data_IF_711442852944
#
_entry.id   IF_711442852944
#
_cell.length_a   1.000
_cell.length_b   1.000
_cell.length_c   1.000
_cell.angle_alpha   90.00
_cell.angle_beta   90.00
_cell.angle_gamma   90.00
#
_symmetry.space_group_name_H-M   'P 1'
#
loop_
_entity.id
_entity.type
_entity.pdbx_description
1 polymer ?
#
# COMPACT_ATOMS: atom_id res chain seq x y z
N UNK A 1 2.43 7.95 -38.62
CA UNK A 1 3.29 7.00 -38.68
C UNK A 1 4.56 7.00 -36.84
N UNK A 2 4.52 7.79 -36.48
CA UNK A 2 4.89 8.17 -34.74
C UNK A 2 4.31 6.64 -34.40
N UNK A 3 2.68 7.08 -33.97
CA UNK A 3 2.14 6.10 -33.15
C UNK A 3 2.07 4.71 -33.46
N UNK A 4 2.43 4.48 -34.57
CA UNK A 4 2.70 2.91 -34.62
C UNK A 4 4.11 2.36 -34.40
N UNK A 5 5.52 3.03 -34.08
CA UNK A 5 6.44 2.99 -33.36
C UNK A 5 6.51 3.08 -31.89
N UNK A 6 5.57 3.38 -31.32
CA UNK A 6 5.50 3.94 -30.16
C UNK A 6 5.72 2.75 -29.31
N UNK A 7 5.03 1.33 -29.46
CA UNK A 7 5.35 0.63 -28.78
C UNK A 7 7.04 0.28 -28.23
N UNK A 8 7.88 0.00 -29.02
CA UNK A 8 9.33 0.17 -29.51
C UNK A 8 10.01 0.89 -28.53
N UNK A 9 9.29 2.21 -27.90
CA UNK A 9 10.34 3.21 -27.11
C UNK A 9 9.67 2.95 -25.92
N UNK A 10 8.79 2.10 -25.85
CA UNK A 10 7.92 1.35 -24.08
C UNK A 10 8.94 0.53 -23.69
N UNK A 11 9.91 1.10 -22.33
CA UNK A 11 10.41 -0.56 -21.95
C UNK A 11 9.76 -1.55 -21.46
N UNK A 12 8.55 -1.68 -21.35
CA UNK A 12 6.89 -2.41 -21.15
C UNK A 12 6.99 -3.62 -21.92
N UNK A 13 7.44 -3.46 -23.49
CA UNK A 13 7.64 -4.42 -24.40
C UNK A 13 8.68 -5.15 -24.60
N UNK A 14 9.57 -4.48 -23.82
CA UNK A 14 11.06 -5.48 -23.29
C UNK A 14 10.89 -6.26 -22.11
N UNK A 15 10.36 -5.65 -21.24
CA UNK A 15 9.81 -6.31 -20.10
C UNK A 15 8.94 -7.79 -20.31
N UNK A 16 8.21 -7.57 -20.98
CA UNK A 16 7.09 -8.46 -21.14
C UNK A 16 7.84 -9.50 -22.00
N UNK A 17 8.75 -9.38 -23.10
CA UNK A 17 9.59 -10.10 -24.13
C UNK A 17 10.77 -10.90 -23.09
N UNK A 18 11.04 -10.49 -22.15
CA UNK A 18 12.04 -11.17 -21.22
C UNK A 18 11.12 -12.27 -20.15
N UNK A 19 10.03 -11.66 -20.13
CA UNK A 19 8.87 -12.39 -19.04
C UNK A 19 9.22 -13.83 -19.61
N UNK A 20 8.48 -13.64 -21.08
CA UNK A 20 8.64 -15.02 -21.90
C UNK A 20 9.82 -15.09 -22.35
N UNK A 21 10.67 -14.99 -22.32
CA UNK A 21 12.03 -15.95 -22.97
C UNK A 21 12.95 -16.40 -21.08
N UNK A 22 12.10 -16.25 -19.74
CA UNK A 22 12.42 -16.53 -18.43
C UNK A 22 12.37 -18.58 -18.92
N UNK A 23 11.05 -18.55 -18.96
CA UNK A 23 10.84 -20.52 -19.09
C UNK A 23 11.64 -20.96 -20.34
N UNK A 24 11.93 -20.14 -21.30
CA UNK A 24 12.77 -20.99 -22.42
C UNK A 24 14.23 -21.01 -21.96
N UNK A 25 14.93 -20.27 -21.05
CA UNK A 25 15.90 -20.87 -20.77
C UNK A 25 15.98 -22.23 -20.53
N UNK A 26 14.84 -22.68 -19.54
CA UNK A 26 14.67 -24.07 -18.73
C UNK A 26 14.88 -25.29 -19.88
N UNK A 27 13.81 -24.34 -21.29
CA UNK A 27 13.37 -25.54 -22.13
C UNK A 27 14.76 -25.58 -23.07
N UNK A 28 15.87 -24.37 -23.26
CA UNK A 28 16.69 -24.46 -24.17
C UNK A 28 17.92 -25.78 -23.72
N UNK A 29 18.18 -25.32 -22.03
CA UNK A 29 18.75 -26.25 -21.45
C UNK A 29 18.32 -28.02 -21.90
N UNK A 30 17.12 -27.97 -21.58
CA UNK A 30 16.78 -29.36 -21.62
C UNK A 30 17.21 -30.16 -23.34
N UNK A 31 16.88 -29.36 -23.98
CA UNK A 31 16.40 -29.48 -25.26
C UNK A 31 18.01 -29.78 -25.80
N UNK A 32 19.04 -28.86 -25.06
CA UNK A 32 20.87 -29.10 -25.54
C UNK A 32 21.20 -30.60 -24.76
N UNK A 33 20.46 -31.06 -23.55
CA UNK A 33 20.67 -31.98 -22.91
C UNK A 33 20.33 -33.61 -23.92
N UNK A 34 19.01 -33.25 -23.87
CA UNK A 34 18.03 -34.37 -24.58
C UNK A 34 16.96 -33.72 -25.79
N UNK A 35 17.77 -34.08 -27.32
CA UNK A 35 16.47 -33.19 -28.11
C UNK A 35 15.28 -34.34 -28.65
N UNK A 36 15.35 -35.61 -28.11
CA UNK A 36 14.76 -36.61 -28.49
C UNK A 36 13.02 -36.54 -27.36
N UNK A 37 13.01 -36.17 -26.29
CA UNK A 37 12.51 -35.48 -25.42
C UNK A 37 11.90 -34.06 -24.84
N UNK A 38 11.54 -33.49 -26.30
CA UNK A 38 10.59 -31.99 -25.99
C UNK A 38 9.85 -31.78 -25.18
N UNK A 39 8.94 -32.74 -24.58
CA UNK A 39 7.95 -32.75 -24.00
C UNK A 39 8.21 -32.65 -21.98
N UNK A 40 9.23 -33.13 -22.27
CA UNK A 40 9.32 -33.35 -20.73
C UNK A 40 9.27 -31.92 -19.71
N UNK A 41 9.75 -30.56 -20.24
CA UNK A 41 10.03 -29.61 -19.79
C UNK A 41 8.31 -29.20 -19.21
N UNK A 42 7.26 -29.62 -20.32
CA UNK A 42 6.21 -28.83 -20.03
C UNK A 42 5.24 -29.78 -18.94
N UNK A 43 5.95 -31.02 -19.06
CA UNK A 43 5.40 -32.44 -17.96
C UNK A 43 5.84 -31.54 -16.01
N UNK A 44 6.94 -31.64 -16.25
CA UNK A 44 7.78 -30.69 -14.76
C UNK A 44 7.01 -29.60 -14.57
N UNK A 45 6.26 -28.37 -15.43
CA UNK A 45 5.23 -27.70 -15.48
C UNK A 45 3.98 -27.76 -14.57
N UNK A 46 3.52 -29.38 -14.24
CA UNK A 46 2.87 -29.85 -13.41
C UNK A 46 2.75 -29.96 -12.42
N UNK A 47 3.52 -30.35 -11.54
CA UNK A 47 3.59 -30.71 -10.24
C UNK A 47 4.18 -29.60 -9.89
N UNK A 48 5.40 -28.61 -10.62
CA UNK A 48 5.55 -27.40 -9.96
C UNK A 48 4.34 -26.43 -9.89
N UNK A 49 3.18 -26.20 -10.61
CA UNK A 49 1.87 -25.51 -10.66
C UNK A 49 1.37 -25.98 -9.85
N UNK A 50 1.51 -27.15 -9.07
CA UNK A 50 0.81 -27.40 -7.85
C UNK A 50 1.07 -27.24 -6.63
N UNK A 51 2.73 -26.62 -6.55
CA UNK A 51 3.12 -26.20 -5.60
C UNK A 51 2.01 -24.45 -4.79
N UNK A 52 1.52 -24.36 -3.81
CA UNK A 52 1.14 -22.73 -3.85
C UNK A 52 1.71 -21.87 -3.80
N UNK A 53 3.07 -22.20 -3.18
CA UNK A 53 4.08 -20.56 -3.31
C UNK A 53 4.56 -19.88 -4.31
N UNK A 54 4.34 -21.12 -5.67
CA UNK A 54 4.43 -21.18 -6.93
C UNK A 54 3.56 -19.97 -7.78
N UNK A 55 2.46 -19.79 -7.35
CA UNK A 55 1.54 -18.88 -7.92
C UNK A 55 2.08 -17.44 -7.26
N UNK A 56 2.20 -17.24 -6.24
CA UNK A 56 2.75 -16.26 -5.47
C UNK A 56 3.85 -15.89 -5.87
N UNK A 57 4.82 -16.66 -6.79
CA UNK A 57 6.12 -16.12 -7.41
C UNK A 57 5.97 -15.33 -8.62
N UNK A 58 5.11 -16.38 -9.80
CA UNK A 58 4.54 -16.46 -11.10
C UNK A 58 3.40 -14.56 -10.88
N UNK A 59 2.95 -14.49 -9.72
CA UNK A 59 2.16 -13.12 -9.30
C UNK A 59 2.98 -11.89 -9.65
N UNK A 60 3.90 -12.30 -8.34
CA UNK A 60 5.03 -11.01 -8.07
C UNK A 60 5.72 -10.65 -9.48
N UNK A 61 6.18 -11.76 -10.30
CA UNK A 61 7.14 -11.40 -11.30
C UNK A 61 6.17 -10.91 -12.59
N UNK A 62 5.34 -11.49 -13.42
CA UNK A 62 4.02 -11.10 -14.28
C UNK A 62 3.58 -9.52 -13.37
N UNK A 63 3.67 -9.03 -12.66
CA UNK A 63 3.76 -7.76 -11.93
C UNK A 63 4.83 -6.91 -12.80
N UNK A 64 6.07 -7.53 -11.73
CA UNK A 64 6.77 -6.65 -11.91
C UNK A 64 7.24 -6.39 -13.87
N UNK A 65 6.89 -7.30 -14.22
CA UNK A 65 7.55 -7.56 -15.97
C UNK A 65 6.31 -7.02 -17.18
N UNK A 66 5.38 -7.44 -16.55
CA UNK A 66 4.08 -7.52 -17.66
C UNK A 66 3.38 -6.10 -17.53
N UNK A 67 3.69 -5.12 -15.93
CA UNK A 67 2.47 -4.40 -15.58
C UNK A 67 3.34 -3.40 -14.61
N UNK A 68 4.62 -2.95 -15.23
CA UNK A 68 5.43 -2.27 -14.28
C UNK A 68 4.48 -1.00 -14.09
N UNK A 69 4.86 -0.60 -12.93
CA UNK A 69 3.72 1.05 -12.40
C UNK A 69 2.39 1.02 -12.45
N UNK A 70 1.81 -0.09 -12.83
CA UNK A 70 -0.03 0.14 -12.39
C UNK A 70 -0.10 0.04 -11.28
N UNK A 71 -0.81 0.43 -10.66
CA UNK A 71 -1.46 0.25 -8.99
C UNK A 71 -2.13 -0.83 -8.83
N UNK A 72 -3.04 -1.01 -9.64
CA UNK A 72 -3.74 -2.07 -9.83
C UNK A 72 -3.66 -3.06 -11.32
N UNK A 73 -2.67 -3.93 -10.99
CA UNK A 73 -2.54 -5.21 -12.61
C UNK A 73 -3.78 -5.58 -12.22
N UNK A 74 -4.43 -6.58 -11.75
CA UNK A 74 -5.24 -6.62 -11.53
C UNK A 74 -4.69 -8.44 -11.55
N UNK A 75 -3.58 -8.47 -10.99
CA UNK A 75 -2.76 -9.61 -10.74
C UNK A 75 -2.71 -9.65 -9.34
N UNK A 76 -2.74 -10.96 -8.76
CA UNK A 76 -2.35 -11.45 -7.43
C UNK A 76 -1.27 -11.53 -6.62
N UNK A 77 -0.98 -11.57 -5.30
CA UNK A 77 0.04 -12.45 -5.40
C UNK A 77 0.25 -12.88 -4.05
N UNK A 78 -0.88 -13.57 -3.83
CA UNK A 78 -1.15 -14.63 -3.09
C UNK A 78 -0.86 -16.14 -3.50
N UNK A 79 -0.56 -16.77 -2.52
CA UNK A 79 -0.23 -18.36 -2.90
C UNK A 79 -1.75 -19.30 -3.43
N UNK A 80 -1.89 -20.47 -3.81
CA UNK A 80 -2.95 -21.21 -4.11
C UNK A 80 -3.58 -21.61 -2.75
N UNK A 81 -4.78 -21.68 -2.59
CA UNK A 81 -5.45 -21.29 -1.58
C UNK A 81 -6.34 -22.68 -2.26
N UNK A 82 -6.95 -22.83 -3.32
CA UNK A 82 -7.53 -23.96 -3.76
C UNK A 82 -7.22 -24.48 -5.06
N UNK A 83 -7.74 -26.09 -4.90
CA UNK A 83 -7.17 -26.69 -6.42
C UNK A 83 -7.46 -26.56 -7.36
N UNK A 84 -8.49 -25.27 -8.05
CA UNK A 84 -8.23 -25.07 -8.87
C UNK A 84 -7.63 -23.49 -8.92
N UNK A 85 -7.10 -22.92 -7.97
CA UNK A 85 -5.78 -21.71 -7.98
C UNK A 85 -4.91 -22.19 -8.38
N UNK A 86 -4.79 -23.76 -8.27
CA UNK A 86 -3.23 -24.59 -8.31
C UNK A 86 -3.47 -24.95 -10.15
N UNK A 87 -4.57 -25.58 -10.74
CA UNK A 87 -5.13 -25.45 -11.97
C UNK A 87 -5.00 -24.63 -12.74
N UNK A 88 -5.38 -23.35 -12.51
CA UNK A 88 -5.31 -21.95 -13.12
C UNK A 88 -3.51 -21.48 -13.28
N UNK A 89 -2.78 -21.97 -12.61
CA UNK A 89 -0.90 -21.94 -12.17
C UNK A 89 -0.59 -23.00 -13.49
N UNK A 90 -1.28 -24.22 -13.07
CA UNK A 90 -0.64 -25.39 -13.62
C UNK A 90 -0.68 -24.64 -15.53
N UNK A 91 -2.05 -23.97 -16.10
CA UNK A 91 -2.18 -23.83 -16.83
C UNK A 91 -1.77 -22.72 -17.69
N UNK A 92 -1.61 -21.26 -16.76
CA UNK A 92 -1.15 -20.33 -16.96
C UNK A 92 0.54 -20.59 -17.19
N UNK A 93 1.76 -21.76 -16.51
CA UNK A 93 2.77 -21.99 -16.54
C UNK A 93 2.77 -22.48 -17.61
N UNK A 94 2.38 -23.61 -18.28
CA UNK A 94 1.98 -23.95 -19.71
C UNK A 94 1.80 -23.09 -20.57
N UNK A 95 0.70 -22.29 -20.47
CA UNK A 95 0.47 -21.41 -21.63
C UNK A 95 1.51 -20.64 -22.14
N UNK A 96 2.24 -19.78 -20.99
CA UNK A 96 3.31 -18.68 -20.56
C UNK A 96 4.73 -20.06 -21.76
N UNK A 97 5.23 -20.75 -21.11
CA UNK A 97 5.79 -21.32 -22.35
C UNK A 97 5.42 -21.16 -23.31
N UNK A 98 3.99 -22.21 -23.68
CA UNK A 98 3.94 -21.99 -25.46
C UNK A 98 3.83 -20.89 -26.08
N UNK A 99 3.88 -19.38 -25.08
CA UNK A 99 3.65 -18.58 -26.14
C UNK A 99 5.35 -17.44 -25.77
N UNK A 100 5.86 -18.41 -25.10
CA UNK A 100 7.10 -18.31 -24.83
C UNK A 100 8.38 -18.36 -26.31
N UNK A 101 7.75 -19.73 -26.51
CA UNK A 101 8.35 -20.67 -27.46
C UNK A 101 7.89 -20.21 -29.13
N UNK A 102 6.45 -19.44 -29.10
CA UNK A 102 6.08 -18.81 -30.43
C UNK A 102 6.92 -17.39 -30.19
N UNK A 103 7.11 -16.93 -29.45
CA UNK A 103 7.86 -15.28 -29.36
C UNK A 103 9.55 -16.10 -30.07
N UNK A 104 9.98 -17.08 -29.49
CA UNK A 104 11.46 -17.40 -29.85
C UNK A 104 11.73 -17.93 -31.45
N UNK A 105 10.90 -18.83 -31.60
CA UNK A 105 10.43 -19.27 -32.68
C UNK A 105 9.84 -18.40 -33.81
N UNK A 106 9.36 -17.74 -34.00
CA UNK A 106 9.13 -16.28 -34.60
C UNK A 106 10.10 -15.21 -35.04
N UNK A 107 11.07 -15.14 -33.67
CA UNK A 107 12.21 -14.31 -33.92
C UNK A 107 13.49 -14.81 -34.79
N UNK A 108 13.54 -16.19 -34.14
CA UNK A 108 14.29 -17.03 -35.03
C UNK A 108 14.37 -17.10 -36.89
N UNK A 109 12.77 -17.34 -36.89
CA UNK A 109 11.95 -17.59 -38.72
C UNK A 109 12.14 -16.53 -39.05
N UNK A 110 11.53 -15.24 -38.24
CA UNK A 110 11.27 -13.79 -39.21
C UNK A 110 12.90 -13.24 -39.67
N UNK A 111 13.64 -13.21 -38.32
CA UNK A 111 14.81 -13.00 -38.72
C UNK A 111 15.83 -12.95 -39.76
N UNK A 112 15.61 -14.72 -39.75
CA UNK A 112 16.36 -15.74 -40.78
C UNK A 112 15.48 -15.49 -42.54
N UNK A 113 14.38 -15.13 -42.41
CA UNK A 113 13.62 -14.88 -43.66
C UNK A 113 13.91 -13.45 -43.92
N UNK A 114 14.18 -11.99 -43.42
CA UNK A 114 14.16 -11.09 -43.82
C UNK A 114 16.01 -11.00 -44.15
N UNK A 115 16.98 -12.29 -43.32
CA UNK A 115 18.10 -12.08 -44.05
C UNK A 115 18.76 -12.91 -45.43
N UNK A 116 17.97 -13.56 -45.53
CA UNK A 116 17.70 -14.48 -46.82
C UNK A 116 17.21 -14.20 -48.14
N UNK A 117 16.30 -12.93 -47.79
CA UNK A 117 15.54 -12.09 -48.90
C UNK A 117 16.71 -10.56 -49.28
N UNK A 118 17.43 -10.24 -48.27
CA UNK A 118 18.43 -9.44 -48.46
C UNK A 118 19.77 -10.44 -49.28
N UNK A 119 19.90 -11.16 -48.99
CA UNK A 119 20.72 -11.94 -49.67
C UNK A 119 20.88 -12.42 -50.84
N UNK A 120 19.15 -12.63 -51.22
CA UNK A 120 18.63 -13.15 -52.72
C UNK A 120 18.26 -11.31 -53.36
N UNK A 121 18.30 -10.05 -52.87
CA UNK A 121 18.91 -9.09 -53.44
C UNK A 121 19.99 -8.91 -53.86
N UNK A 122 21.09 -9.20 -53.42
CA UNK A 122 22.20 -8.94 -53.37
C UNK A 122 22.69 -10.18 -54.24
N UNK A 123 22.20 -11.09 -54.94
CA UNK A 123 22.82 -12.14 -55.94
C UNK A 123 22.83 -13.19 -55.31
N UNK A 124 22.74 -13.74 -54.10
CA UNK A 124 23.07 -14.88 -53.67
C UNK A 124 21.87 -15.65 -53.39
N UNK A 125 21.66 -17.21 -53.73
CA UNK A 125 21.01 -18.19 -53.46
C UNK A 125 20.25 -18.47 -52.22
N UNK A 126 19.15 -18.14 -51.67
CA UNK A 126 18.65 -18.52 -50.42
C UNK A 126 19.60 -19.99 -49.91
N UNK A 127 19.70 -20.28 -48.81
CA UNK A 127 20.08 -21.79 -48.11
C UNK A 127 19.88 -21.87 -46.96
N UNK A 128 19.16 -21.06 -46.06
CA UNK A 128 18.75 -21.49 -44.62
C UNK A 128 17.58 -21.32 -44.59
N UNK A 129 16.12 -20.62 -45.42
CA UNK A 129 14.62 -21.42 -45.30
C UNK A 129 14.39 -22.03 -46.35
N UNK A 130 14.02 -22.94 -45.62
CA UNK A 130 13.26 -23.95 -46.67
C UNK A 130 12.51 -23.45 -47.88
N UNK A 131 11.11 -22.47 -47.58
CA UNK A 131 10.55 -21.67 -47.85
C UNK A 131 10.53 -21.01 -48.94
N UNK A 132 12.23 -20.47 -49.10
CA UNK A 132 12.53 -19.77 -50.12
C UNK A 132 13.36 -20.43 -50.72
N UNK A 133 13.50 -21.72 -50.75
CA UNK A 133 14.24 -22.51 -51.34
C UNK A 133 14.05 -22.48 -53.21
N UNK A 134 14.53 -22.60 -54.14
CA UNK A 134 14.40 -22.44 -55.33
C UNK A 134 14.12 -20.91 -55.79
N UNK A 135 14.16 -20.04 -54.77
CA UNK A 135 13.88 -18.64 -55.72
C UNK A 135 15.14 -18.07 -56.33
N UNK A 136 15.15 -17.28 -57.52
CA UNK A 136 16.18 -17.55 -57.97
C UNK A 136 16.61 -15.60 -57.61
N UNK A 137 18.16 -15.11 -57.66
CA UNK A 137 18.39 -14.34 -57.06
C UNK A 137 17.64 -13.07 -57.64
N UNK A 138 17.32 -11.98 -57.51
CA UNK A 138 16.71 -10.49 -58.19
C UNK A 138 17.07 -9.86 -56.83
N UNK A 139 17.05 -8.33 -57.78
CA UNK A 139 16.95 -7.46 -56.72
C UNK A 139 15.53 -6.92 -56.19
N UNK A 140 14.39 -6.95 -56.81
CA UNK A 140 13.29 -7.04 -56.26
C UNK A 140 12.96 -7.48 -55.28
N UNK A 141 13.33 -8.81 -54.13
CA UNK A 141 13.31 -9.28 -53.30
C UNK A 141 13.95 -8.09 -52.54
N UNK A 142 14.74 -7.04 -52.67
CA UNK A 142 14.89 -5.85 -51.47
C UNK A 142 13.72 -5.25 -51.12
N UNK A 143 12.61 -5.07 -51.72
CA UNK A 143 10.71 -4.32 -51.73
C UNK A 143 10.55 -5.24 -50.43
N UNK A 144 10.93 -6.98 -50.41
CA UNK A 144 9.97 -7.58 -49.49
C UNK A 144 10.41 -7.89 -47.91
N UNK A 145 12.39 -7.04 -48.10
CA UNK A 145 12.90 -7.23 -47.13
C UNK A 145 12.84 -6.85 -45.70
N UNK A 146 11.68 -5.85 -45.69
CA UNK A 146 11.38 -5.11 -44.02
C UNK A 146 9.94 -5.70 -43.79
N UNK A 147 9.11 -6.57 -44.40
CA UNK A 147 8.20 -7.39 -44.07
C UNK A 147 8.23 -8.28 -43.21
N UNK A 148 9.27 -9.07 -42.90
CA UNK A 148 9.80 -10.24 -41.68
C UNK A 148 9.76 -9.49 -40.62
N UNK A 149 10.45 -8.23 -40.78
CA UNK A 149 10.70 -7.61 -39.85
C UNK A 149 9.34 -6.72 -39.05
N UNK A 150 8.83 -6.13 -39.57
CA UNK A 150 7.62 -5.55 -39.47
C UNK A 150 6.53 -6.69 -38.89
N UNK A 151 6.27 -8.05 -40.03
CA UNK A 151 5.71 -8.99 -39.03
C UNK A 151 6.35 -9.51 -37.33
N UNK A 152 7.50 -9.39 -37.37
CA UNK A 152 8.51 -9.60 -36.02
C UNK A 152 7.77 -8.75 -34.66
N UNK A 153 7.86 -7.39 -35.79
CA UNK A 153 7.35 -6.08 -34.47
C UNK A 153 6.04 -6.54 -33.85
N UNK A 154 5.40 -6.96 -34.89
CA UNK A 154 3.38 -7.34 -34.82
C UNK A 154 3.59 -8.57 -33.88
N UNK A 155 4.31 -9.29 -34.22
CA UNK A 155 4.25 -10.34 -33.18
C UNK A 155 5.15 -10.53 -31.26
N UNK A 156 5.71 -9.46 -31.25
CA UNK A 156 6.24 -9.22 -30.30
C UNK A 156 5.28 -8.28 -29.41
N UNK A 157 4.60 -7.36 -29.89
CA UNK A 157 3.67 -6.60 -29.06
C UNK A 157 2.84 -7.30 -29.20
N UNK A 158 1.84 -8.16 -29.73
CA UNK A 158 0.67 -8.95 -29.80
C UNK A 158 0.98 -9.57 -28.52
N UNK A 159 2.01 -11.11 -28.68
CA UNK A 159 2.31 -11.80 -27.41
C UNK A 159 2.53 -11.62 -26.27
N UNK A 160 3.36 -9.71 -26.16
CA UNK A 160 2.89 -8.85 -25.16
C UNK A 160 1.51 -8.62 -24.54
N UNK A 161 0.60 -8.07 -25.21
CA UNK A 161 -0.19 -7.88 -24.61
C UNK A 161 -1.19 -9.47 -24.49
N UNK A 162 -1.23 -10.10 -25.25
CA UNK A 162 -1.48 -11.62 -24.79
C UNK A 162 -0.91 -11.93 -23.76
N UNK A 163 0.00 -12.24 -23.44
CA UNK A 163 0.70 -13.05 -21.96
C UNK A 163 -0.01 -12.14 -20.97
N UNK A 164 0.32 -10.91 -20.80
CA UNK A 164 -0.61 -10.05 -20.32
C UNK A 164 -2.21 -9.80 -19.68
N UNK A 165 -2.57 -10.34 -20.87
CA UNK A 165 -3.73 -10.51 -20.55
C UNK A 165 -4.32 -11.90 -20.17
N UNK A 166 -3.65 -13.02 -20.11
CA UNK A 166 -3.50 -14.22 -19.82
C UNK A 166 -3.31 -14.19 -18.41
N UNK A 167 -2.72 -13.31 -17.68
CA UNK A 167 -1.72 -13.15 -16.45
C UNK A 167 -3.22 -12.27 -15.52
N UNK A 168 -3.77 -11.50 -16.30
CA UNK A 168 -4.88 -10.60 -15.34
C UNK A 168 -6.12 -11.86 -15.24
N UNK A 169 -5.88 -12.96 -15.91
CA UNK A 169 -7.03 -13.93 -16.27
C UNK A 169 -6.63 -15.09 -15.58
N UNK A 170 -5.64 -15.78 -15.32
CA UNK A 170 -5.06 -16.77 -14.37
C UNK A 170 -4.36 -16.60 -13.36
N UNK A 171 -3.49 -15.85 -13.18
CA UNK A 171 -3.04 -15.57 -11.91
C UNK A 171 -3.98 -14.05 -11.30
N UNK A 172 -5.40 -13.66 -12.11
CA UNK A 172 -5.94 -12.53 -11.00
C UNK A 172 -6.54 -13.14 -9.74
N UNK A 173 -7.19 -12.55 -8.96
CA UNK A 173 -7.98 -12.75 -7.58
C UNK A 173 -8.70 -13.83 -7.42
N UNK A 174 -8.41 -14.71 -6.77
CA UNK A 174 -9.40 -15.86 -6.91
C UNK A 174 -10.64 -15.68 -6.49
N UNK A 175 -12.25 -16.26 -6.11
CA UNK A 175 -13.26 -16.54 -5.43
C UNK A 175 -13.25 -15.57 -4.31
N UNK A 176 -12.19 -16.59 -3.93
CA UNK A 176 -12.03 -16.11 -1.76
C UNK A 176 -11.16 -15.07 -1.62
N UNK A 177 -10.28 -14.96 -2.25
CA UNK A 177 -9.56 -13.36 -2.37
C UNK A 177 -10.90 -12.52 -2.45
N UNK A 178 -11.68 -12.47 -3.58
CA UNK A 178 -12.76 -11.28 -3.53
C UNK A 178 -13.45 -11.48 -2.42
N UNK A 179 -14.24 -12.41 -2.03
CA UNK A 179 -14.62 -12.11 -0.88
C UNK A 179 -14.44 -12.11 0.13
N UNK A 180 -12.78 -12.28 0.49
CA UNK A 180 -12.68 -11.80 1.76
C UNK A 180 -12.34 -10.47 1.38
N UNK A 181 -12.14 -9.79 0.18
CA UNK A 181 -11.89 -8.29 0.54
C UNK A 181 -13.56 -7.69 0.60
N UNK A 182 -14.03 -8.11 -0.08
CA UNK A 182 -15.70 -7.55 -0.10
C UNK A 182 -16.14 -7.78 1.35
N UNK A 183 -15.56 -8.88 2.10
CA UNK A 183 -16.53 -9.15 3.66
C UNK A 183 -15.57 -7.68 4.67
N UNK A 184 -14.33 -7.96 4.50
CA UNK A 184 -13.46 -6.33 4.88
C UNK A 184 -14.14 -5.29 4.53
N UNK A 185 -14.50 -4.81 3.36
CA UNK A 185 -14.94 -3.90 2.85
C UNK A 185 -16.44 -3.55 3.57
N UNK A 186 -17.12 -4.54 3.48
CA UNK A 186 -18.31 -4.18 4.08
C UNK A 186 -18.53 -4.23 6.24
N UNK A 187 -17.27 -4.62 6.53
CA UNK A 187 -17.34 -4.57 8.31
C UNK A 187 -16.97 -2.84 8.29
N UNK A 188 -15.39 -2.63 7.32
CA UNK A 188 -15.36 -1.28 7.53
C UNK A 188 -16.68 -0.17 7.30
N UNK A 189 -17.40 -0.53 6.40
CA UNK A 189 -18.35 0.63 6.04
C UNK A 189 -20.15 0.10 6.93
N UNK A 190 -19.71 -0.98 7.94
CA UNK A 190 -20.77 -1.44 8.84
C UNK A 190 -20.24 -0.20 10.16
N UNK A 191 -19.02 -0.75 10.68
CA UNK A 191 -18.13 0.45 11.66
C UNK A 191 -18.34 1.95 11.52
N UNK A 192 -18.14 2.53 9.84
CA UNK A 192 -18.67 3.86 9.70
C UNK A 192 -19.95 4.48 9.63
N UNK A 193 -20.99 3.38 9.72
CA UNK A 193 -22.29 3.43 9.87
C UNK A 193 -22.35 3.22 11.32
N UNK A 194 -22.22 2.52 12.37
CA UNK A 194 -21.78 2.63 13.56
C UNK A 194 -22.00 3.66 14.12
N UNK A 195 -20.35 4.37 13.69
CA UNK A 195 -19.67 5.71 14.22
C UNK A 195 -20.88 7.09 13.99
N UNK A 196 -21.34 6.82 12.43
CA UNK A 196 -22.04 7.82 12.38
C UNK A 196 -23.61 8.14 13.52
N UNK A 197 -23.84 6.75 13.41
CA UNK A 197 -25.19 7.00 14.95
C UNK A 197 -24.70 7.33 15.80
N UNK A 198 -23.70 6.62 16.38
CA UNK A 198 -23.00 7.36 17.90
C UNK A 198 -22.85 8.94 17.89
N UNK A 199 -22.15 9.52 16.73
CA UNK A 199 -21.95 10.80 16.62
C UNK A 199 -23.74 11.49 16.73
N UNK A 200 -24.57 11.30 15.82
CA UNK A 200 -25.75 11.42 15.40
C UNK A 200 -26.76 11.31 17.23
N UNK A 201 -26.29 10.29 17.52
CA UNK A 201 -27.05 10.25 19.06
C UNK A 201 -26.41 11.24 20.38
N UNK A 202 -25.49 11.45 19.98
CA UNK A 202 -24.59 12.06 21.25
C UNK A 202 -24.84 13.56 21.07
N UNK A 203 -24.41 13.82 19.13
CA UNK A 203 -25.29 15.54 19.07
C UNK A 203 -27.07 15.86 19.17
N UNK A 204 -27.56 15.10 18.89
CA UNK A 204 -28.91 14.91 19.18
C UNK A 204 -29.18 15.08 20.29
N UNK A 205 -28.93 13.98 21.64
CA UNK A 205 -28.80 14.60 22.95
C UNK A 205 -28.48 15.76 23.51
N UNK A 206 -27.01 16.29 23.31
CA UNK A 206 -26.57 17.35 23.69
C UNK A 206 -27.42 18.89 23.05
N UNK A 207 -27.91 18.37 22.34
CA UNK A 207 -29.02 19.78 21.58
C UNK A 207 -30.28 19.59 22.39
N UNK A 208 -30.84 18.98 22.54
CA UNK A 208 -32.04 18.51 23.53
C UNK A 208 -32.01 18.62 24.95
N UNK A 209 -30.95 18.69 25.16
CA UNK A 209 -30.68 18.87 26.45
C UNK A 209 -30.16 20.74 26.48
N UNK A 210 -29.73 21.37 25.63
CA UNK A 210 -29.46 22.64 25.29
C UNK A 210 -30.60 23.29 25.65
N UNK A 211 -31.54 23.00 24.46
CA UNK A 211 -32.89 23.45 24.20
C UNK A 211 -33.46 23.01 25.06
N UNK A 212 -34.01 22.42 26.04
CA UNK A 212 -34.46 22.28 27.22
C UNK A 212 -34.28 22.94 28.31
N UNK A 213 -32.85 23.60 28.63
CA UNK A 213 -32.39 24.07 29.48
C UNK A 213 -32.55 25.63 28.78
N UNK A 214 -32.46 25.80 27.91
CA UNK A 214 -32.69 27.12 27.43
C UNK A 214 -34.31 27.86 27.37
N UNK A 215 -35.49 26.46 27.11
CA UNK A 215 -36.59 26.55 27.50
C UNK A 215 -37.16 26.71 29.05
N UNK A 216 -36.34 26.36 29.75
CA UNK A 216 -36.22 26.68 31.06
C UNK A 216 -36.04 28.00 31.62
N UNK A 217 -34.55 28.28 31.57
CA UNK A 217 -34.45 29.70 31.66
C UNK A 217 -35.36 30.75 31.35
N UNK A 218 -36.18 30.26 29.86
CA UNK A 218 -37.26 31.20 29.39
C UNK A 218 -38.06 31.67 30.76
N UNK A 219 -38.53 30.30 30.97
CA UNK A 219 -39.97 30.47 31.60
C UNK A 219 -39.16 30.58 32.95
N UNK A 220 -38.49 30.77 33.78
CA UNK A 220 -38.12 30.85 35.26
C UNK A 220 -38.03 32.21 35.03
N UNK A 221 -37.78 33.53 34.50
CA UNK A 221 -37.20 34.82 34.42
C UNK A 221 -36.45 34.85 35.44
N UNK A 222 -35.89 34.35 35.57
CA UNK A 222 -34.88 34.72 36.97
C UNK A 222 -33.66 34.98 36.55
N UNK A 223 -32.76 35.93 36.66
CA UNK A 223 -31.56 36.12 36.21
C UNK A 223 -29.99 34.76 36.64
N UNK A 224 -30.56 34.53 37.19
CA UNK A 224 -29.68 34.00 38.17
C UNK A 224 -29.23 32.85 37.53
N UNK A 225 -30.79 32.31 37.56
CA UNK A 225 -30.94 30.49 36.85
C UNK A 225 -30.81 30.59 35.33
N UNK A 226 -30.67 31.97 34.60
CA UNK A 226 -30.36 32.20 33.28
C UNK A 226 -29.07 31.90 33.06
N UNK A 227 -28.41 32.90 34.03
CA UNK A 227 -26.61 32.70 33.59
C UNK A 227 -26.24 31.40 33.66
N UNK A 228 -26.56 30.52 34.51
CA UNK A 228 -26.77 29.27 35.03
C UNK A 228 -27.04 28.10 33.97
N UNK A 229 -28.09 28.44 33.27
CA UNK A 229 -28.77 27.66 32.31
C UNK A 229 -27.74 27.97 31.35
N UNK A 230 -27.44 29.03 31.22
CA UNK A 230 -26.04 29.63 30.03
C UNK A 230 -25.30 28.88 30.05
N UNK A 231 -24.37 29.08 30.81
CA UNK A 231 -23.28 27.99 31.26
C UNK A 231 -23.21 26.38 31.51
N UNK A 232 -24.19 26.00 31.34
CA UNK A 232 -24.22 24.43 31.11
C UNK A 232 -24.96 23.99 30.05
N UNK A 233 -25.56 25.35 28.78
CA UNK A 233 -25.68 24.97 27.33
C UNK A 233 -24.38 25.26 26.65
N UNK A 234 -23.15 26.13 27.40
CA UNK A 234 -21.97 26.24 26.93
C UNK A 234 -21.46 25.04 27.05
N UNK A 235 -20.66 24.47 28.36
CA UNK A 235 -20.20 23.17 28.74
C UNK A 235 -20.67 22.13 27.54
N UNK A 236 -22.22 21.73 28.07
CA UNK A 236 -22.77 20.77 26.69
C UNK A 236 -22.31 21.14 25.19
N UNK A 237 -22.42 22.04 24.92
CA UNK A 237 -21.72 22.24 23.97
C UNK A 237 -20.33 22.43 22.72
N UNK A 238 -19.60 22.41 24.29
CA UNK A 238 -18.26 22.52 24.00
C UNK A 238 -17.88 21.11 24.21
N UNK A 239 -18.50 20.36 24.62
CA UNK A 239 -18.26 18.56 25.25
C UNK A 239 -18.42 17.99 24.04
N UNK A 240 -20.06 18.21 23.29
CA UNK A 240 -19.79 17.60 21.81
C UNK A 240 -19.27 18.34 20.82
N UNK A 241 -19.01 19.26 20.80
CA UNK A 241 -17.73 19.76 19.63
C UNK A 241 -16.45 18.73 19.77
N UNK A 242 -16.20 19.05 21.05
CA UNK A 242 -15.10 18.04 21.22
C UNK A 242 -14.94 16.40 20.82
N UNK A 243 -16.12 15.78 21.01
CA UNK A 243 -16.39 14.59 20.68
C UNK A 243 -16.53 14.21 18.89
N UNK A 244 -17.21 15.55 18.66
CA UNK A 244 -17.23 15.14 17.41
C UNK A 244 -15.87 15.32 16.41
N UNK A 245 -15.00 16.35 16.83
CA UNK A 245 -13.63 16.17 16.78
C UNK A 245 -13.15 15.43 16.70
N UNK A 246 -12.96 14.36 17.85
CA UNK A 246 -12.13 13.23 17.78
C UNK A 246 -12.24 12.21 17.23
N UNK A 247 -13.64 12.04 16.58
CA UNK A 247 -14.62 11.05 15.83
C UNK A 247 -14.10 11.29 14.75
N UNK A 248 -14.03 12.77 14.43
CA UNK A 248 -14.01 13.15 12.95
C UNK A 248 -12.01 13.00 12.50
N UNK A 249 -11.35 13.14 13.66
CA UNK A 249 -9.60 12.63 13.58
C UNK A 249 -9.77 11.09 13.37
N UNK A 250 -9.85 10.36 13.84
CA UNK A 250 -10.46 8.91 13.58
C UNK A 250 -10.65 8.46 12.47
N UNK A 251 -11.71 8.84 11.90
CA UNK A 251 -12.17 9.12 10.34
C UNK A 251 -11.30 8.85 9.12
N UNK A 252 -10.77 10.49 9.68
CA UNK A 252 -9.55 10.98 8.70
C UNK A 252 -7.98 10.14 8.30
N UNK A 253 -7.87 9.58 9.92
CA UNK A 253 -6.78 9.14 9.65
C UNK A 253 -7.12 7.56 9.24
N UNK A 254 -8.14 6.85 9.43
CA UNK A 254 -8.32 5.65 9.11
C UNK A 254 -8.52 5.59 7.26
N UNK A 255 -8.65 6.50 6.86
CA UNK A 255 -8.88 7.01 4.90
C UNK A 255 -7.13 7.30 4.44
N UNK A 256 -6.25 8.05 5.74
CA UNK A 256 -4.74 7.63 4.54
C UNK A 256 -4.39 6.70 4.61
N UNK A 257 -3.80 6.26 3.67
CA UNK A 257 -2.82 5.23 3.41
C UNK A 257 -1.45 4.75 4.30
N UNK A 258 -1.14 4.11 4.84
CA UNK A 258 -0.91 3.95 6.01
C UNK A 258 0.61 3.90 5.47
N UNK A 259 1.03 4.13 4.05
CA UNK A 259 2.57 4.99 4.01
C UNK A 259 2.98 6.27 3.86
N UNK A 260 0.97 7.13 4.56
CA UNK A 260 0.64 8.66 4.26
C UNK A 260 0.78 9.16 5.63
N UNK A 261 0.33 8.10 6.66
CA UNK A 261 0.26 8.30 8.38
C UNK A 261 1.62 8.83 8.50
N UNK A 262 1.70 9.90 9.98
CA UNK A 262 2.55 10.28 10.39
C UNK A 262 3.35 9.36 11.23
N UNK A 263 5.05 9.39 11.43
CA UNK A 263 5.79 8.51 11.97
C UNK A 263 6.94 9.47 12.69
N UNK A 264 7.60 9.03 13.59
CA UNK A 264 8.12 10.02 14.43
C UNK A 264 9.25 10.26 13.88
N UNK A 265 9.48 10.01 12.35
CA UNK A 265 10.71 10.91 11.36
C UNK A 265 10.00 11.97 10.94
N UNK A 266 8.62 12.51 11.33
CA UNK A 266 7.76 13.58 11.41
C UNK A 266 8.02 14.72 12.74
N UNK A 267 8.32 13.93 13.77
CA UNK A 267 8.12 14.24 15.17
C UNK A 267 8.60 16.00 15.17
N UNK A 268 9.53 15.95 14.48
CA UNK A 268 10.00 17.73 13.99
C UNK A 268 8.92 18.94 13.72
N UNK A 269 8.24 18.68 12.69
CA UNK A 269 7.19 19.43 12.67
C UNK A 269 5.90 19.11 13.38
N UNK A 270 5.58 18.25 14.03
CA UNK A 270 4.82 18.57 15.08
C UNK A 270 5.14 18.87 16.62
N UNK A 271 7.05 19.04 17.01
CA UNK A 271 6.99 20.00 17.88
C UNK A 271 7.06 21.73 17.59
N UNK A 272 7.25 22.05 16.18
CA UNK A 272 7.09 22.98 15.82
C UNK A 272 5.98 23.64 15.86
N UNK A 273 5.08 22.68 15.18
CA UNK A 273 3.07 23.09 15.05
C UNK A 273 2.85 23.60 16.54
N UNK A 274 3.73 22.67 17.76
CA UNK A 274 2.86 23.29 19.31
C UNK A 274 3.53 24.30 19.89
N UNK A 275 5.03 24.80 19.01
CA UNK A 275 5.50 26.18 19.28
C UNK A 275 5.25 27.36 18.57
N UNK A 276 4.73 27.14 17.74
CA UNK A 276 3.30 27.74 16.85
C UNK A 276 2.11 28.03 17.97
N UNK A 277 1.56 27.38 18.47
CA UNK A 277 0.52 27.45 19.48
C UNK A 277 1.24 27.67 20.45
N UNK A 278 1.95 28.22 20.97
CA UNK A 278 2.22 29.40 21.90
C UNK A 278 3.66 28.47 22.96
N UNK A 279 3.66 27.32 22.99
CA UNK A 279 4.17 26.12 23.85
C UNK A 279 5.55 26.36 23.62
N UNK A 280 6.15 26.46 25.16
CA UNK A 280 7.49 26.82 24.87
C UNK A 280 8.55 25.52 25.43
N UNK A 281 8.84 24.61 24.20
CA UNK A 281 9.13 23.21 23.78
C UNK A 281 10.69 23.04 23.26
N UNK A 282 11.21 22.53 24.51
CA UNK A 282 12.54 21.95 24.71
C UNK A 282 12.84 20.46 24.19
N UNK A 283 13.21 20.12 23.31
CA UNK A 283 13.18 18.88 22.73
C UNK A 283 14.63 18.28 22.36
N UNK A 284 14.64 17.16 22.74
CA UNK A 284 15.80 16.27 22.27
C UNK A 284 15.46 15.13 21.85
N UNK A 285 16.19 14.92 20.62
CA UNK A 285 16.01 13.45 19.71
C UNK A 285 17.04 12.96 19.57
N UNK A 286 17.03 11.24 20.54
CA UNK A 286 18.45 10.82 20.51
C UNK A 286 18.15 9.13 19.72
N UNK A 287 19.64 8.85 19.29
CA UNK A 287 19.34 7.47 18.82
C UNK A 287 18.52 7.35 17.37
N UNK A 288 18.89 6.48 16.23
CA UNK A 288 18.12 5.84 14.96
C UNK A 288 16.70 5.92 15.12
N UNK A 289 15.98 7.66 15.22
CA UNK A 289 14.28 7.36 15.04
C UNK A 289 13.75 6.81 13.52
N UNK A 290 15.10 7.13 12.79
CA UNK A 290 14.37 6.68 11.57
C UNK A 290 14.25 5.32 11.42
N UNK A 291 14.89 4.71 11.81
CA UNK A 291 14.68 3.07 11.69
C UNK A 291 13.68 2.16 12.43
N UNK A 292 13.01 2.92 13.42
CA UNK A 292 11.84 2.59 14.25
C UNK A 292 10.70 2.05 13.13
N UNK A 293 10.33 0.40 13.63
CA UNK A 293 9.73 0.10 12.72
C UNK A 293 7.96 0.61 12.69
N UNK A 294 7.69 0.40 11.31
CA UNK A 294 5.88 1.38 10.71
C UNK A 294 5.32 1.63 12.14
N UNK A 295 5.32 0.51 12.41
CA UNK A 295 3.57 0.32 13.64
C UNK A 295 4.24 1.06 14.76
N UNK A 296 5.49 0.69 15.44
CA UNK A 296 5.73 1.39 17.04
C UNK A 296 6.11 3.18 16.56
N UNK A 297 6.75 3.15 15.39
CA UNK A 297 7.01 4.72 14.93
C UNK A 297 5.98 5.20 14.21
N UNK A 298 4.50 4.87 14.34
CA UNK A 298 3.48 5.93 13.95
C UNK A 298 2.83 6.00 15.11
N UNK A 299 2.43 5.04 16.69
CA UNK A 299 2.11 4.95 17.70
C UNK A 299 2.70 5.67 18.34
N UNK A 300 3.75 5.48 18.63
CA UNK A 300 4.87 6.87 18.92
C UNK A 300 4.55 8.10 18.68
N UNK A 301 3.90 8.69 17.34
CA UNK A 301 4.05 9.48 17.18
C UNK A 301 2.65 10.43 17.60
N UNK A 302 1.57 8.93 17.75
CA UNK A 302 0.31 9.09 18.26
C UNK A 302 0.24 9.65 19.34
N UNK A 303 1.34 8.70 20.46
CA UNK A 303 1.51 9.43 21.79
C UNK A 303 1.78 10.70 21.88
N UNK A 304 3.39 11.19 21.74
CA UNK A 304 3.55 12.35 21.64
C UNK A 304 2.72 13.15 21.11
N UNK A 305 2.14 12.93 20.51
CA UNK A 305 0.78 14.22 19.74
C UNK A 305 -0.28 14.23 20.28
N UNK A 306 -0.78 12.99 21.52
CA UNK A 306 -1.48 13.59 22.47
C UNK A 306 -1.34 14.09 23.83
N UNK A 307 -0.16 13.64 23.94
CA UNK A 307 0.85 14.58 25.28
C UNK A 307 0.75 16.13 24.96
N UNK A 308 1.07 16.25 23.50
CA UNK A 308 1.51 17.47 23.47
C UNK A 308 0.03 18.81 23.02
N UNK A 309 -1.34 17.91 23.03
CA UNK A 309 -2.42 18.56 23.27
C UNK A 309 -2.83 18.25 24.32
N UNK A 310 -2.75 17.46 24.94
CA UNK A 310 -2.93 17.81 26.70
C UNK A 310 -2.26 18.98 27.03
N UNK A 311 -0.72 19.13 26.95
CA UNK A 311 -0.32 20.45 27.99
C UNK A 311 -1.17 21.69 27.35
N UNK A 312 -0.80 21.81 25.71
CA UNK A 312 -1.92 22.85 25.24
C UNK A 312 -3.24 23.31 25.64
N UNK A 313 -4.12 22.08 26.07
CA UNK A 313 -4.99 21.89 26.30
C UNK A 313 -5.49 22.23 28.31
N UNK A 314 -4.24 21.98 28.87
CA UNK A 314 -4.61 21.97 30.35
C UNK A 314 -3.60 22.79 31.18
N UNK A 315 -2.47 22.61 30.46
CA UNK A 315 -1.46 23.84 31.12
C UNK A 315 -1.12 24.66 30.62
N UNK A 316 -1.50 25.29 29.23
CA UNK A 316 -1.36 26.53 28.22
C UNK A 316 -0.01 27.03 27.50
N UNK A 317 0.55 27.78 28.16
CA UNK A 317 1.92 28.39 27.77
C UNK A 317 2.53 28.16 28.39
N UNK A 318 2.76 27.16 29.26
CA UNK A 318 3.95 26.60 29.81
C UNK A 318 5.37 26.04 28.73
N UNK A 319 6.38 26.04 29.86
CA UNK A 319 7.92 25.53 29.47
C UNK A 319 7.39 23.77 29.26
N UNK A 320 7.63 23.22 28.15
CA UNK A 320 7.05 21.38 28.19
C UNK A 320 9.03 21.35 27.77
N UNK A 321 9.52 20.49 28.31
CA UNK A 321 10.42 19.33 28.23
C UNK A 321 9.88 17.82 27.03
N UNK A 322 10.83 18.03 26.18
CA UNK A 322 10.22 16.45 25.04
C UNK A 322 11.62 15.77 25.36
N UNK A 323 11.31 14.39 25.28
CA UNK A 323 12.61 13.57 25.15
C UNK A 323 12.16 12.48 24.23
N UNK A 324 12.79 12.06 23.23
CA UNK A 324 12.44 10.26 22.14
C UNK A 324 13.70 10.11 22.29
N UNK A 325 14.35 8.89 22.89
CA UNK A 325 15.24 8.12 23.11
C UNK A 325 15.03 6.80 21.98
N UNK A 326 15.99 6.35 21.23
CA UNK A 326 16.30 5.21 20.74
C UNK A 326 17.15 4.13 21.16
N UNK A 327 17.21 3.36 22.34
CA UNK A 327 18.25 2.53 23.21
C UNK A 327 17.70 1.29 23.24
N UNK A 328 18.98 0.50 23.32
CA UNK A 328 19.00 -0.96 24.02
C UNK A 328 17.47 -1.87 23.18
N UNK A 329 16.76 -1.23 22.17
CA UNK A 329 15.74 -2.16 21.86
C UNK A 329 14.30 -1.72 22.05
N UNK A 330 14.50 -0.53 22.38
CA UNK A 330 13.45 0.16 23.12
C UNK A 330 13.37 1.71 22.64
N UNK A 331 12.20 2.06 22.49
CA UNK A 331 11.62 3.69 22.34
C UNK A 331 11.30 3.85 23.10
N UNK A 332 11.72 5.03 24.04
CA UNK A 332 11.28 5.90 25.20
C UNK A 332 10.86 7.52 24.68
N UNK A 333 9.56 7.71 24.37
CA UNK A 333 8.94 8.93 24.99
C UNK A 333 8.75 9.59 26.16
N UNK A 334 9.30 10.79 26.02
CA UNK A 334 8.46 11.66 27.64
C UNK A 334 8.12 13.03 27.15
N UNK A 335 6.91 13.56 28.12
CA UNK A 335 6.88 14.58 27.76
C UNK A 335 6.54 15.42 29.27
N UNK A 336 7.11 16.01 29.75
CA UNK A 336 6.94 16.62 30.84
C UNK A 336 6.52 18.50 31.11
N UNK A 337 5.91 18.99 31.60
CA UNK A 337 5.35 20.05 31.97
C UNK A 337 5.54 20.75 33.12
N UNK A 338 5.49 21.65 33.58
CA UNK A 338 4.90 22.44 35.17
C UNK A 338 3.66 21.89 35.58
N UNK A 339 3.27 21.71 36.56
CA UNK A 339 1.85 21.05 37.41
C UNK A 339 1.09 22.38 37.44
N UNK A 340 0.05 23.33 36.86
CA UNK A 340 -0.82 24.48 37.15
C UNK A 340 -0.80 23.81 38.76
N UNK A 341 -1.08 25.06 39.44
CA UNK A 341 -1.17 24.91 40.62
C UNK A 341 -2.44 24.59 41.40
N UNK A 342 -3.31 23.97 40.91
CA UNK A 342 -4.59 23.76 41.06
C UNK A 342 -4.63 22.12 39.76
N UNK A 343 -4.34 20.87 41.00
CA UNK A 343 -4.61 19.09 40.62
C UNK A 343 -6.09 19.31 39.90
N UNK A 344 -6.34 19.22 38.27
CA UNK A 344 -7.33 19.28 37.37
C UNK A 344 -7.94 17.78 38.77
N UNK A 345 -9.07 17.67 39.05
CA UNK A 345 -9.92 16.85 39.64
C UNK A 345 -9.84 15.83 38.49
N UNK A 346 -9.99 14.54 39.38
CA UNK A 346 -10.22 13.19 38.60
C UNK A 346 -11.14 13.50 37.43
N UNK A 347 -10.83 13.99 35.93
CA UNK A 347 -11.38 14.50 34.90
C UNK A 347 -11.63 13.06 33.97
N UNK A 348 -12.98 12.91 33.12
CA UNK A 348 -12.98 11.50 32.40
C UNK A 348 -11.91 11.74 31.20
N UNK A 349 -10.63 11.82 31.27
CA UNK A 349 -9.85 11.87 30.10
C UNK A 349 -9.27 10.43 29.64
N UNK A 350 -10.12 10.40 28.14
CA UNK A 350 -9.90 9.62 27.62
C UNK A 350 -8.69 9.56 26.68
N UNK A 351 -7.89 10.85 26.80
CA UNK A 351 -6.41 10.79 25.95
C UNK A 351 -5.62 9.73 26.73
N UNK A 352 -5.47 10.56 28.15
CA UNK A 352 -4.72 9.54 29.35
C UNK A 352 -4.71 8.19 28.96
N UNK A 353 -6.04 8.04 29.19
CA UNK A 353 -6.06 6.46 28.75
C UNK A 353 -5.81 5.51 27.24
N UNK A 354 -6.14 6.38 26.15
CA UNK A 354 -5.81 6.19 24.85
C UNK A 354 -3.85 6.05 24.67
N UNK A 355 -3.44 6.88 25.63
CA UNK A 355 -1.69 6.35 25.66
C UNK A 355 -1.45 5.16 26.49
N UNK A 356 -1.79 4.58 27.06
CA UNK A 356 -2.16 3.56 27.87
C UNK A 356 -2.40 2.36 27.13
N UNK A 357 -3.56 2.36 26.58
CA UNK A 357 -4.14 1.27 25.49
C UNK A 357 -2.97 1.31 24.54
N UNK A 358 -2.77 2.52 23.53
CA UNK A 358 -1.68 2.33 22.82
C UNK A 358 -0.26 1.54 22.86
N UNK A 359 0.23 1.74 24.12
CA UNK A 359 1.88 1.44 24.35
C UNK A 359 1.04 0.32 24.94
N UNK A 360 0.77 -0.37 25.48
CA UNK A 360 0.38 -2.51 25.86
C UNK A 360 0.11 -2.82 24.67
N UNK A 361 -0.75 -2.33 23.92
CA UNK A 361 -0.56 -2.98 21.73
C UNK A 361 0.71 -2.97 21.40
N UNK A 362 1.32 -2.71 21.92
CA UNK A 362 2.63 -3.02 21.44
C UNK A 362 3.44 -3.80 21.74
N UNK A 363 2.87 -3.77 23.44
CA UNK A 363 3.50 -4.60 24.27
C UNK A 363 4.09 -4.08 25.03
N UNK A 364 4.62 -2.66 25.08
CA UNK A 364 4.85 -1.48 25.69
C UNK A 364 4.56 -1.53 27.10
N UNK A 365 4.64 -0.24 28.01
CA UNK A 365 3.82 0.71 28.89
C UNK A 365 3.75 2.09 28.82
N UNK A 366 3.22 2.49 29.45
CA UNK A 366 3.09 4.27 29.65
C UNK A 366 2.77 4.00 31.34
N UNK A 367 3.03 5.85 31.66
CA UNK A 367 2.84 6.17 33.03
C UNK A 367 2.10 7.66 32.31
N UNK A 368 1.42 8.33 33.49
CA UNK A 368 0.45 9.62 33.18
C UNK A 368 0.61 9.92 34.60
N UNK A 369 1.48 11.40 34.96
CA UNK A 369 0.82 11.63 36.17
C UNK A 369 1.61 12.75 36.87
N UNK A 370 1.30 12.89 38.08
CA UNK A 370 2.44 14.35 38.42
C UNK A 370 3.93 13.44 39.12
N UNK A 371 4.95 13.93 39.06
CA UNK A 371 6.62 13.19 38.98
C UNK A 371 6.70 14.81 39.24
N UNK A 372 8.01 14.68 40.84
CA UNK A 372 8.88 15.64 40.93
C UNK A 372 8.01 17.19 41.11
N UNK A 373 6.90 17.64 40.63
CA UNK A 373 6.25 18.58 40.83
C UNK A 373 6.13 19.01 39.14
N UNK A 374 6.26 18.09 38.37
CA UNK A 374 5.72 18.05 36.96
C UNK A 374 4.63 17.59 37.07
N UNK A 375 4.11 17.52 35.69
CA UNK A 375 3.32 16.73 35.00
C UNK A 375 3.82 15.76 34.14
N UNK A 376 3.96 14.32 34.00
CA UNK A 376 4.89 13.86 32.93
C UNK A 376 4.02 12.42 32.29
N UNK A 377 4.05 12.83 31.05
CA UNK A 377 3.76 11.32 30.37
C UNK A 377 4.72 10.75 29.64
N UNK A 378 5.12 9.48 30.50
CA UNK A 378 6.65 8.58 30.05
C UNK A 378 5.44 7.08 29.34
N UNK A 379 6.43 7.10 28.03
CA UNK A 379 5.92 5.85 27.35
C UNK A 379 7.22 5.20 26.66
N UNK A 380 7.12 3.44 27.22
CA UNK A 380 8.19 3.11 26.82
C UNK A 380 7.57 1.91 25.96
N UNK A 381 7.86 1.41 24.44
CA UNK A 381 7.69 0.57 23.30
C UNK A 381 8.72 -0.15 23.07
N UNK A 382 8.65 -1.35 23.31
CA UNK A 382 9.89 -2.84 22.64
C UNK A 382 9.88 -1.99 20.76
N UNK A 383 11.07 -2.26 19.96
CA UNK A 383 11.41 -2.50 18.91
C UNK A 383 12.09 -3.66 18.26
N UNK A 384 11.52 -4.99 18.92
CA UNK A 384 11.85 -6.25 18.61
C UNK A 384 10.15 -6.55 17.60
#
# INVERSE_FOLDING_TARGET
MLRFLRPLLRGTTYTRLLHLWVPMLAVSIWLFIDMSTPWIPALLLVPLGLVPAVRRGEGVQARLLLTPGEADPGISEAPSATWRDRGRTVLWLELRMLLGAAAMFSMVWLLSTGFELARCAWGRAPSGVPLLAGLPPHRAWALLTPLPLLALYGVVVGLGELVTACARRLLGPSAAERLAALEERTEQLLERTRIARELHDSIGHALTVAVVQAGAARAAGDPEFTDRALDAIEETGRAALEDLERVLGVLREAERPVSARPTLADAGRLLESARASGAKVDAEVTGPVAAVPGPVSREGYRILQEALTNVLRHAGAVPVRVRVAVTGGRLSLEVRNPLPGAIPGPGRGSGLRGIRERAALLGGSARTGPDEGDWQVRAELPIS
#
